data_IF_292965413101
#
_entry.id   IF_292965413101
#
_cell.length_a   1.000
_cell.length_b   1.000
_cell.length_c   1.000
_cell.angle_alpha   90.00
_cell.angle_beta   90.00
_cell.angle_gamma   90.00
#
_symmetry.space_group_name_H-M   'P 1'
#
loop_
_entity.id
_entity.type
_entity.pdbx_description
1 polymer ?
#
# COMPACT_ATOMS: atom_id res chain seq x y z
N UNK A 1 17.24 -21.55 -12.80
CA UNK A 1 16.16 -20.72 -13.12
C UNK A 1 15.05 -19.92 -11.90
N UNK A 2 15.98 -20.43 -11.02
CA UNK A 2 15.46 -20.14 -9.97
C UNK A 2 15.22 -18.32 -9.18
N UNK A 3 16.24 -17.55 -10.13
CA UNK A 3 16.50 -16.06 -9.84
C UNK A 3 15.31 -15.20 -10.31
N UNK A 4 15.10 -15.70 -11.93
CA UNK A 4 14.10 -15.36 -12.68
C UNK A 4 12.95 -15.68 -11.99
N UNK A 5 12.50 -17.11 -11.47
CA UNK A 5 10.97 -16.98 -11.15
C UNK A 5 10.57 -16.49 -10.07
N UNK A 6 11.54 -16.24 -8.71
CA UNK A 6 11.73 -15.03 -8.03
C UNK A 6 11.23 -13.71 -8.14
N UNK A 7 12.09 -13.23 -9.27
CA UNK A 7 11.58 -12.37 -9.62
C UNK A 7 10.88 -11.59 -9.79
N UNK A 8 9.95 -12.50 -11.12
CA UNK A 8 9.02 -12.75 -12.01
C UNK A 8 7.56 -12.58 -10.42
N UNK A 9 7.68 -13.78 -9.47
CA UNK A 9 6.64 -13.71 -8.16
C UNK A 9 6.67 -12.28 -7.84
N UNK A 10 7.72 -11.53 -7.11
CA UNK A 10 7.85 -10.55 -6.67
C UNK A 10 7.35 -9.25 -7.98
N UNK A 11 7.35 -9.16 -9.42
CA UNK A 11 7.04 -8.32 -10.05
C UNK A 11 5.59 -8.05 -10.22
N UNK A 12 4.93 -9.62 -10.11
CA UNK A 12 3.49 -10.18 -10.35
C UNK A 12 2.58 -8.94 -9.98
N UNK A 13 2.63 -8.46 -8.12
CA UNK A 13 1.91 -7.33 -7.98
C UNK A 13 2.00 -6.15 -7.88
N UNK A 14 3.27 -6.04 -8.94
CA UNK A 14 3.95 -4.76 -9.25
C UNK A 14 3.49 -4.12 -10.58
N UNK A 15 3.10 -5.51 -11.63
CA UNK A 15 2.18 -5.53 -12.77
C UNK A 15 0.99 -4.78 -12.46
N UNK A 16 0.29 -5.17 -11.55
CA UNK A 16 -1.33 -4.52 -11.34
C UNK A 16 -1.00 -3.04 -12.28
N UNK A 17 -2.19 -2.90 -12.94
CA UNK A 17 -2.66 -1.96 -13.63
C UNK A 17 -2.59 -0.37 -12.47
N UNK A 18 -3.00 -0.67 -11.41
CA UNK A 18 -2.99 0.41 -10.74
C UNK A 18 -1.42 1.09 -10.19
N UNK A 19 -0.44 0.03 -10.06
CA UNK A 19 0.56 0.83 -9.90
C UNK A 19 1.64 0.89 -11.10
N UNK A 20 1.26 0.63 -12.15
CA UNK A 20 2.11 1.60 -13.77
C UNK A 20 1.34 2.96 -13.75
N UNK A 21 -0.52 3.09 -13.79
CA UNK A 21 -0.76 4.52 -13.71
C UNK A 21 -0.12 5.32 -12.43
N UNK A 22 -0.12 4.67 -11.35
CA UNK A 22 0.48 6.13 -9.96
C UNK A 22 1.78 6.02 -10.95
N UNK A 23 2.48 5.51 -11.15
CA UNK A 23 4.24 5.95 -11.19
C UNK A 23 4.26 6.42 -12.49
N UNK A 24 3.24 6.34 -13.87
CA UNK A 24 3.24 6.83 -15.21
C UNK A 24 2.94 8.74 -14.35
N UNK A 25 2.18 8.98 -13.60
CA UNK A 25 1.21 10.34 -13.23
C UNK A 25 2.08 10.65 -11.85
N UNK A 26 3.02 9.89 -11.40
CA UNK A 26 4.31 10.59 -10.53
C UNK A 26 5.42 10.83 -11.02
N UNK A 27 5.98 10.27 -12.12
CA UNK A 27 7.00 11.17 -13.47
C UNK A 27 6.59 11.92 -14.15
N UNK A 28 4.75 12.12 -14.27
CA UNK A 28 4.64 12.60 -15.76
C UNK A 28 4.82 14.04 -15.44
N UNK A 29 4.70 14.96 -15.20
CA UNK A 29 5.42 16.29 -14.54
C UNK A 29 7.05 16.49 -15.39
N UNK A 30 7.41 15.89 -14.79
CA UNK A 30 9.09 15.68 -15.16
C UNK A 30 9.48 15.08 -16.63
N UNK A 31 8.66 14.07 -17.28
CA UNK A 31 8.19 13.91 -18.72
C UNK A 31 7.76 14.74 -19.46
N UNK A 32 6.97 15.45 -19.35
CA UNK A 32 5.98 16.65 -19.90
C UNK A 32 7.43 17.57 -20.15
N UNK A 33 7.95 17.83 -19.12
CA UNK A 33 8.78 18.82 -18.91
C UNK A 33 10.22 18.80 -19.57
N UNK A 34 10.63 17.38 -20.03
CA UNK A 34 11.78 16.96 -20.77
C UNK A 34 11.89 16.08 -22.00
N UNK A 35 10.74 15.79 -22.02
CA UNK A 35 10.45 15.47 -23.76
C UNK A 35 10.20 16.74 -24.86
N UNK A 36 11.00 16.59 -25.77
CA UNK A 36 11.08 17.98 -26.53
C UNK A 36 9.67 18.20 -27.29
N UNK A 37 8.78 17.23 -27.98
CA UNK A 37 8.07 17.38 -28.58
C UNK A 37 6.71 17.87 -27.97
N UNK A 38 6.78 17.61 -26.79
CA UNK A 38 5.25 17.69 -25.46
C UNK A 38 5.74 19.27 -24.95
N UNK A 39 6.88 19.41 -24.62
CA UNK A 39 7.57 20.63 -23.66
C UNK A 39 7.13 21.51 -24.34
N UNK A 40 7.59 22.03 -26.01
CA UNK A 40 7.97 22.78 -26.81
C UNK A 40 5.78 23.23 -26.90
N UNK A 41 5.30 22.27 -26.95
CA UNK A 41 3.50 22.75 -26.89
C UNK A 41 3.48 22.79 -25.76
N UNK A 42 3.49 23.07 -24.33
CA UNK A 42 2.95 23.23 -23.39
C UNK A 42 3.97 24.03 -21.97
N UNK A 43 5.39 24.03 -22.65
CA UNK A 43 6.24 24.98 -21.72
C UNK A 43 6.63 25.95 -22.41
N UNK A 44 7.49 27.21 -21.68
CA UNK A 44 8.17 28.21 -22.34
C UNK A 44 9.73 27.05 -22.67
N UNK A 45 9.58 26.81 -21.52
CA UNK A 45 11.23 26.51 -21.15
C UNK A 45 11.27 24.70 -21.02
N UNK A 46 12.04 23.60 -21.59
CA UNK A 46 12.40 22.45 -21.30
C UNK A 46 13.43 21.94 -20.30
N UNK A 47 13.92 22.96 -19.74
CA UNK A 47 14.66 22.63 -18.51
C UNK A 47 14.18 22.57 -17.33
N UNK A 48 14.40 22.05 -16.07
CA UNK A 48 14.17 22.04 -15.04
C UNK A 48 14.63 23.06 -13.89
N UNK A 49 14.07 24.43 -13.62
CA UNK A 49 14.83 25.27 -12.65
C UNK A 49 15.45 25.19 -11.55
N UNK A 50 15.94 25.27 -10.85
CA UNK A 50 17.11 25.10 -9.68
C UNK A 50 15.86 25.24 -8.75
N UNK A 51 14.88 25.68 -9.02
CA UNK A 51 13.33 26.02 -7.73
C UNK A 51 12.89 24.10 -7.64
N UNK A 52 12.92 23.88 -8.79
CA UNK A 52 12.00 22.29 -9.08
C UNK A 52 13.02 21.71 -8.32
N UNK A 53 14.26 21.29 -8.98
CA UNK A 53 15.15 20.80 -8.21
C UNK A 53 15.27 20.42 -6.80
N UNK A 54 15.45 22.00 -6.52
CA UNK A 54 15.60 22.24 -5.02
C UNK A 54 13.95 21.06 -4.16
N UNK A 55 12.81 21.57 -4.85
CA UNK A 55 11.64 20.80 -4.58
C UNK A 55 11.81 19.12 -4.67
N UNK A 56 12.26 18.50 -5.97
CA UNK A 56 12.56 17.27 -5.76
C UNK A 56 13.32 16.41 -5.05
N UNK A 57 14.82 17.49 -4.83
CA UNK A 57 15.24 16.90 -3.63
C UNK A 57 15.20 16.97 -2.05
N UNK A 58 13.97 17.99 -1.97
CA UNK A 58 13.14 17.72 -0.27
C UNK A 58 12.40 16.87 -0.40
N UNK A 59 11.48 16.29 -1.75
CA UNK A 59 10.75 14.92 -1.12
C UNK A 59 11.72 13.93 -1.54
N UNK A 60 13.08 13.88 -2.37
CA UNK A 60 13.80 12.71 -1.92
C UNK A 60 14.23 12.38 -0.87
N UNK A 61 14.22 13.72 0.69
CA UNK A 61 14.71 13.14 1.52
C UNK A 61 13.57 13.33 2.87
N UNK A 62 12.24 13.54 1.99
CA UNK A 62 11.05 13.40 3.08
C UNK A 62 10.39 11.35 2.60
N UNK A 63 10.35 11.18 1.73
CA UNK A 63 10.54 9.67 1.34
C UNK A 63 11.12 9.10 2.40
N UNK A 64 12.40 9.44 2.46
CA UNK A 64 14.02 8.68 2.81
C UNK A 64 13.20 8.75 4.74
N UNK A 65 13.25 9.90 5.54
CA UNK A 65 12.29 9.70 6.32
C UNK A 65 11.47 8.70 6.21
N UNK A 66 10.24 9.76 6.28
CA UNK A 66 9.23 8.66 6.27
C UNK A 66 9.06 7.19 5.87
N UNK A 67 9.52 6.67 5.31
CA UNK A 67 10.01 5.23 5.17
C UNK A 67 10.90 4.51 6.00
N UNK A 68 11.66 5.08 6.43
CA UNK A 68 12.59 3.93 7.20
C UNK A 68 11.87 2.85 8.15
N UNK A 69 10.65 3.05 8.58
CA UNK A 69 10.53 1.99 9.46
C UNK A 69 9.04 1.21 8.23
N UNK A 70 8.86 1.24 7.45
CA UNK A 70 7.91 0.66 6.49
C UNK A 70 9.11 -0.69 6.03
N UNK A 71 7.84 -2.00 5.83
CA UNK A 71 8.42 -3.21 5.89
C UNK A 71 7.84 -3.81 4.91
N UNK A 72 6.67 -3.75 4.31
CA UNK A 72 6.14 -4.09 3.45
C UNK A 72 6.49 -2.53 1.99
N UNK A 73 7.04 -3.76 0.91
CA UNK A 73 7.42 -2.91 -0.58
C UNK A 73 6.21 -2.33 -1.05
N UNK A 74 5.21 -3.15 -0.81
CA UNK A 74 3.65 -2.17 -1.76
C UNK A 74 3.03 -0.82 -1.16
N UNK A 75 3.46 -0.91 0.66
CA UNK A 75 3.42 0.80 0.89
C UNK A 75 4.07 1.35 0.97
N UNK A 76 5.40 1.00 1.05
CA UNK A 76 6.49 1.85 0.17
C UNK A 76 6.13 2.66 -1.39
N UNK A 77 5.90 1.85 -2.03
CA UNK A 77 5.72 2.49 -3.65
C UNK A 77 4.57 2.78 -3.25
N UNK A 78 3.17 3.03 -2.76
CA UNK A 78 2.23 3.98 -2.43
C UNK A 78 2.49 5.06 -2.62
N UNK A 79 3.12 4.85 -1.42
CA UNK A 79 3.42 6.34 -0.25
C UNK A 79 4.59 7.29 -2.04
N UNK A 80 5.76 6.98 -2.15
CA UNK A 80 6.54 7.32 -2.76
C UNK A 80 5.74 8.29 -4.44
N UNK A 81 4.51 7.05 -4.74
CA UNK A 81 3.73 7.72 -5.89
C UNK A 81 2.90 8.87 -5.14
N UNK A 82 2.25 9.08 -4.11
CA UNK A 82 1.38 9.79 -3.53
C UNK A 82 2.22 11.06 -3.65
N UNK A 83 3.12 11.30 -2.67
CA UNK A 83 3.92 12.22 -2.35
C UNK A 83 4.63 12.92 -3.66
N UNK A 84 5.00 11.91 -4.79
CA UNK A 84 5.84 12.35 -6.19
C UNK A 84 4.24 12.85 -6.72
N UNK A 85 3.25 12.83 -6.88
CA UNK A 85 1.29 13.25 -7.22
C UNK A 85 1.41 14.33 -6.84
N UNK A 86 1.60 14.84 -5.12
CA UNK A 86 1.57 16.25 -4.93
C UNK A 86 2.58 16.67 -5.31
N UNK A 87 3.79 17.01 -5.72
CA UNK A 87 4.68 17.40 -6.13
C UNK A 87 4.51 18.01 -7.61
N UNK A 88 4.12 16.92 -8.00
CA UNK A 88 3.71 17.37 -9.50
C UNK A 88 2.83 17.92 -9.76
N UNK A 89 1.69 18.01 -9.33
CA UNK A 89 0.41 18.73 -9.17
C UNK A 89 0.70 20.17 -8.46
N UNK A 90 1.17 20.44 -6.99
CA UNK A 90 1.65 21.62 -7.11
C UNK A 90 2.89 22.39 -8.34
N UNK A 91 3.63 21.39 -9.02
CA UNK A 91 4.54 22.20 -10.08
C UNK A 91 3.54 22.43 -11.43
N UNK A 92 2.45 21.54 -11.49
CA UNK A 92 1.36 22.04 -12.72
C UNK A 92 0.53 23.55 -12.63
N UNK A 93 -0.34 23.32 -10.97
CA UNK A 93 -0.50 24.22 -10.85
C UNK A 93 0.50 25.87 -10.80
N UNK A 94 1.66 25.54 -10.24
CA UNK A 94 2.99 26.61 -10.35
C UNK A 94 2.76 26.98 -11.53
N UNK A 95 2.89 26.35 -12.81
CA UNK A 95 3.25 26.77 -14.22
C UNK A 95 2.16 27.66 -14.68
N UNK A 96 0.44 26.88 -14.44
CA UNK A 96 -0.65 26.96 -15.19
C UNK A 96 -1.90 26.59 -14.23
N UNK A 97 -2.40 27.30 -13.67
CA UNK A 97 -3.82 27.10 -12.83
C UNK A 97 -4.61 25.51 -13.67
N UNK A 98 -4.78 26.29 -14.85
CA UNK A 98 -5.79 24.96 -16.00
C UNK A 98 -5.13 23.57 -15.82
N UNK A 99 -3.80 23.40 -16.35
CA UNK A 99 -2.87 22.08 -16.22
C UNK A 99 -2.94 21.41 -14.96
N UNK A 100 -2.72 22.02 -13.74
CA UNK A 100 -2.97 21.58 -12.52
C UNK A 100 -4.15 20.96 -12.47
N UNK A 101 -5.41 21.66 -12.75
CA UNK A 101 -6.78 21.59 -12.76
C UNK A 101 -6.76 19.97 -13.51
N UNK A 102 -6.51 20.07 -14.56
CA UNK A 102 -6.13 18.61 -15.81
C UNK A 102 -5.99 17.58 -14.92
N UNK A 103 -4.42 17.94 -14.44
CA UNK A 103 -3.64 16.51 -13.39
C UNK A 103 -4.49 16.16 -12.53
N UNK A 104 -4.83 17.08 -11.48
CA UNK A 104 -6.00 16.54 -10.67
C UNK A 104 -7.56 15.83 -11.17
N UNK A 105 -8.19 16.31 -12.07
CA UNK A 105 -9.15 15.38 -12.41
C UNK A 105 -8.40 13.89 -13.28
N UNK A 106 -7.14 13.59 -13.79
CA UNK A 106 -6.97 12.56 -14.17
C UNK A 106 -6.48 11.59 -12.89
N UNK A 107 -6.03 12.04 -11.94
CA UNK A 107 -5.43 11.43 -10.53
C UNK A 107 -7.03 10.88 -10.26
N UNK A 108 -8.24 11.91 -10.16
CA UNK A 108 -9.06 11.33 -9.53
C UNK A 108 -9.97 10.11 -10.62
N UNK A 109 -9.94 10.42 -12.10
CA UNK A 109 -10.37 9.58 -12.95
C UNK A 109 -9.71 7.87 -12.26
N UNK A 110 -8.30 8.10 -12.32
CA UNK A 110 -7.39 6.96 -11.92
C UNK A 110 -7.42 6.21 -10.35
N UNK A 111 -8.10 7.27 -9.51
CA UNK A 111 -8.36 6.33 -8.13
C UNK A 111 -9.80 5.61 -8.17
N UNK A 112 -11.00 6.07 -9.40
CA UNK A 112 -12.07 5.74 -9.89
C UNK A 112 -12.08 4.91 -10.39
N UNK A 113 -11.32 4.29 -11.63
CA UNK A 113 -11.28 3.19 -12.80
C UNK A 113 -10.10 2.42 -12.45
N UNK A 114 -8.98 2.76 -11.30
CA UNK A 114 -7.57 1.78 -11.16
C UNK A 114 -7.67 1.88 -9.29
N UNK A 115 -8.78 1.22 -8.57
CA UNK A 115 -8.32 1.06 -7.05
C UNK A 115 -7.54 0.54 -6.52
N UNK A 116 -6.49 1.10 -5.10
CA UNK A 116 -5.97 -0.11 -4.51
C UNK A 116 -6.32 -1.20 -4.60
N UNK A 117 -5.53 -2.41 -5.42
CA UNK A 117 -5.90 -3.71 -4.72
C UNK A 117 -5.61 -4.19 -3.95
N UNK A 118 -6.87 -4.51 -3.21
CA UNK A 118 -7.07 -5.46 -1.79
C UNK A 118 -7.12 -6.43 -2.23
N UNK A 119 -7.00 -7.80 -1.43
CA UNK A 119 -6.55 -8.99 -1.43
C UNK A 119 -7.85 -9.72 -2.09
N UNK A 120 -8.20 -9.79 -3.09
CA UNK A 120 -9.51 -10.77 -3.13
C UNK A 120 -9.30 -12.32 -3.39
N UNK A 121 -8.10 -13.12 -3.31
CA UNK A 121 -7.99 -14.37 -3.26
C UNK A 121 -8.98 -15.23 -2.32
N UNK A 122 -8.92 -16.65 -2.25
CA UNK A 122 -9.69 -17.77 -1.07
C UNK A 122 -9.04 -17.60 0.30
N UNK A 123 -9.58 -17.30 1.36
CA UNK A 123 -8.63 -17.55 2.84
C UNK A 123 -9.29 -18.60 3.55
N UNK A 124 -8.05 -18.81 3.55
CA UNK A 124 -8.20 -19.93 4.77
C UNK A 124 -8.42 -19.62 6.10
N UNK A 125 -9.25 -19.20 6.66
CA UNK A 125 -8.96 -17.82 7.91
C UNK A 125 -9.94 -18.81 9.31
N UNK A 126 -9.89 -18.67 9.71
CA UNK A 126 -11.32 -19.09 10.87
C UNK A 126 -11.49 -17.75 11.52
N UNK A 127 -12.57 -17.28 11.28
CA UNK A 127 -13.24 -16.17 12.49
C UNK A 127 -14.14 -16.40 13.52
N UNK A 128 -12.87 -16.31 14.79
CA UNK A 128 -13.39 -15.91 16.17
C UNK A 128 -14.28 -15.09 16.42
N UNK A 129 -15.56 -15.46 16.74
CA UNK A 129 -16.70 -14.60 16.97
C UNK A 129 -17.42 -14.70 18.32
N UNK A 130 -16.32 -15.00 19.30
CA UNK A 130 -16.93 -15.10 20.87
C UNK A 130 -15.68 -14.91 22.06
N UNK A 131 -15.80 -14.52 23.45
CA UNK A 131 -15.02 -14.55 24.28
C UNK A 131 -14.46 -15.90 24.41
N UNK A 132 -14.95 -16.85 23.92
CA UNK A 132 -14.28 -18.38 24.50
C UNK A 132 -12.95 -18.89 23.39
N UNK A 133 -11.76 -18.07 23.20
CA UNK A 133 -11.20 -18.34 22.30
C UNK A 133 -10.24 -19.51 22.70
N UNK A 134 -9.89 -19.38 23.74
CA UNK A 134 -9.34 -20.32 24.89
C UNK A 134 -9.75 -21.65 24.21
N UNK A 135 -10.50 -22.32 24.70
CA UNK A 135 -11.80 -23.06 24.41
C UNK A 135 -11.53 -23.88 22.94
N UNK A 136 -11.74 -22.81 22.04
CA UNK A 136 -11.24 -23.32 20.63
C UNK A 136 -9.60 -23.52 20.46
N UNK A 137 -9.05 -22.86 21.23
CA UNK A 137 -7.51 -23.26 21.08
C UNK A 137 -7.45 -24.67 21.95
N UNK A 138 -7.93 -24.81 22.72
CA UNK A 138 -7.37 -26.58 23.54
C UNK A 138 -8.42 -27.42 23.20
N UNK A 139 -9.11 -27.12 22.28
CA UNK A 139 -10.40 -28.52 21.93
C UNK A 139 -9.60 -29.24 21.19
N UNK A 140 -8.47 -28.88 20.11
CA UNK A 140 -7.68 -29.58 19.68
C UNK A 140 -6.30 -29.18 19.63
N UNK A 141 -5.11 -30.08 20.55
CA UNK A 141 -3.88 -29.58 20.73
C UNK A 141 -2.91 -29.79 19.88
N UNK A 142 -3.70 -31.13 18.99
CA UNK A 142 -2.36 -31.24 17.86
C UNK A 142 -2.57 -29.92 16.18
N UNK A 143 -3.30 -29.44 16.33
CA UNK A 143 -3.47 -28.06 15.87
C UNK A 143 -2.54 -26.55 16.59
N UNK A 144 -1.48 -25.97 15.29
CA UNK A 144 -0.93 -24.95 16.04
C UNK A 144 -1.89 -23.64 15.17
N UNK A 145 -2.40 -22.72 16.07
CA UNK A 145 -2.99 -21.52 15.71
C UNK A 145 -1.96 -19.96 15.23
N UNK A 146 -2.21 -19.97 13.89
CA UNK A 146 -1.45 -18.62 14.13
C UNK A 146 -2.76 -17.65 13.90
N UNK A 147 -3.19 -16.55 15.49
CA UNK A 147 -3.72 -16.14 15.72
C UNK A 147 -3.53 -14.64 15.36
N UNK A 148 -4.16 -14.15 14.95
CA UNK A 148 -3.91 -12.54 14.55
C UNK A 148 -5.21 -11.62 15.31
N UNK A 149 -4.65 -10.46 16.37
CA UNK A 149 -5.68 -9.71 16.93
C UNK A 149 -6.47 -8.39 15.93
N UNK A 150 -7.08 -8.18 15.38
CA UNK A 150 -7.18 -7.20 14.34
C UNK A 150 -8.09 -6.22 15.39
N UNK A 151 -8.29 -4.52 14.99
CA UNK A 151 -9.47 -3.67 15.06
C UNK A 151 -9.71 -3.45 12.93
N UNK A 152 -11.60 -3.38 13.22
CA UNK A 152 -11.51 -3.17 11.65
C UNK A 152 -11.53 -1.83 11.37
N UNK A 153 -11.59 -0.81 12.14
CA UNK A 153 -11.23 0.42 12.14
C UNK A 153 -9.64 1.11 12.11
N UNK A 154 -8.74 0.21 12.35
CA UNK A 154 -7.52 0.17 12.36
C UNK A 154 -6.53 0.23 10.76
N UNK A 155 -5.88 1.72 10.33
CA UNK A 155 -5.62 1.37 9.09
C UNK A 155 -4.27 0.47 9.08
N UNK A 156 -3.25 0.25 10.08
CA UNK A 156 -2.55 -0.95 10.36
C UNK A 156 -2.99 -2.31 9.49
N UNK A 157 -3.86 -2.73 11.07
CA UNK A 157 -4.71 -3.70 10.40
C UNK A 157 -5.42 -4.82 9.34
N UNK A 158 -6.01 -3.48 8.54
CA UNK A 158 -6.86 -3.12 7.17
C UNK A 158 -5.83 -3.39 6.12
N UNK A 159 -4.48 -2.91 6.19
CA UNK A 159 -3.08 -3.04 5.44
C UNK A 159 -2.49 -4.81 6.00
N UNK A 160 -2.61 -4.76 6.77
CA UNK A 160 -1.79 -6.26 7.50
C UNK A 160 -3.14 -7.45 6.99
N UNK A 161 -4.15 -6.93 6.71
CA UNK A 161 -5.00 -8.13 6.53
C UNK A 161 -4.85 -9.18 5.39
N UNK A 162 -4.63 -7.74 4.11
CA UNK A 162 -3.97 -8.79 2.77
C UNK A 162 -2.94 -9.59 2.93
N UNK A 163 -1.54 -9.23 3.86
CA UNK A 163 -0.48 -10.29 3.63
C UNK A 163 -1.29 -11.18 4.38
N UNK A 164 -1.72 -11.21 5.77
CA UNK A 164 -2.17 -12.58 6.52
C UNK A 164 -3.16 -13.45 5.57
N UNK A 165 -4.14 -12.86 4.82
CA UNK A 165 -4.86 -13.77 4.13
C UNK A 165 -4.27 -14.56 3.02
N UNK A 166 -3.10 -13.94 2.43
CA UNK A 166 -2.15 -14.45 1.44
C UNK A 166 -1.09 -15.68 2.31
N UNK A 167 -0.55 -15.38 3.54
CA UNK A 167 0.04 -16.27 4.29
C UNK A 167 -1.39 -17.47 4.27
N UNK A 168 -2.52 -17.35 4.96
CA UNK A 168 -2.97 -18.13 5.26
C UNK A 168 -3.63 -19.21 4.00
N UNK A 169 -3.64 -18.73 3.06
CA UNK A 169 -3.70 -19.29 2.07
C UNK A 169 -2.45 -20.72 1.27
N UNK A 170 -1.66 -19.70 1.30
CA UNK A 170 -0.23 -20.25 1.29
C UNK A 170 0.26 -21.35 2.12
N UNK A 171 0.14 -21.73 3.25
CA UNK A 171 0.39 -21.88 4.29
C UNK A 171 -0.57 -22.96 5.41
N UNK A 172 -1.72 -23.04 4.84
CA UNK A 172 -2.58 -23.59 5.43
C UNK A 172 -2.59 -24.98 5.37
N UNK A 173 -1.75 -25.82 6.29
CA UNK A 173 -2.09 -27.21 7.03
C UNK A 173 -2.77 -27.90 7.56
N UNK A 174 -2.62 -29.31 7.55
CA UNK A 174 -3.61 -29.72 8.74
C UNK A 174 -3.20 -29.81 10.10
N UNK A 175 -2.33 -29.15 10.60
CA UNK A 175 -1.52 -28.95 11.83
C UNK A 175 -1.34 -27.51 12.10
N UNK A 176 -1.94 -26.90 11.12
CA UNK A 176 -1.17 -25.33 10.44
C UNK A 176 -2.33 -24.68 10.84
N UNK A 177 -3.38 -24.18 11.34
CA UNK A 177 -4.23 -23.34 10.95
C UNK A 177 -4.09 -21.31 11.34
N UNK A 178 -4.82 -20.85 10.44
CA UNK A 178 -4.96 -19.34 10.46
C UNK A 178 -6.90 -18.93 11.20
N UNK A 179 -6.15 -17.60 12.58
CA UNK A 179 -7.13 -17.45 12.93
C UNK A 179 -7.60 -15.55 13.23
N UNK A 180 -8.48 -15.07 13.36
CA UNK A 180 -8.77 -13.64 13.22
C UNK A 180 -10.02 -13.38 14.29
N UNK A 181 -9.33 -12.55 15.18
CA UNK A 181 -10.25 -11.89 15.74
C UNK A 181 -10.06 -10.36 16.09
N UNK A 182 -11.74 -10.08 16.21
CA UNK A 182 -11.85 -8.58 16.31
C UNK A 182 -11.62 -8.27 17.73
N UNK A 183 -10.86 -7.29 18.63
CA UNK A 183 -10.05 -7.08 19.51
C UNK A 183 -11.48 -5.61 19.97
N UNK A 184 -12.01 -5.16 18.85
CA UNK A 184 -12.44 -3.70 18.94
C UNK A 184 -14.77 -4.72 19.54
N UNK A 185 -14.70 -5.67 19.27
CA UNK A 185 -15.60 -6.31 19.63
C UNK A 185 -15.47 -7.49 21.06
N UNK A 186 -14.36 -7.97 21.15
CA UNK A 186 -14.06 -8.70 22.24
C UNK A 186 -12.99 -8.19 22.93
N UNK A 187 -12.75 -6.64 23.76
CA UNK A 187 -11.71 -6.76 24.22
C UNK A 187 -11.09 -7.12 25.37
N UNK A 188 -12.43 -7.90 25.74
CA UNK A 188 -11.98 -9.04 27.41
C UNK A 188 -10.72 -10.09 26.66
N UNK A 189 -10.85 -10.47 25.00
CA UNK A 189 -10.10 -11.65 24.97
C UNK A 189 -8.29 -11.17 24.33
N UNK A 190 -8.43 -9.97 24.47
CA UNK A 190 -7.14 -8.62 24.20
C UNK A 190 -6.48 -8.78 25.86
N UNK A 191 -7.03 -8.55 26.55
CA UNK A 191 -6.52 -7.95 27.80
C UNK A 191 -5.96 -9.05 28.38
N UNK A 192 -7.10 -10.61 28.45
CA UNK A 192 -6.64 -11.75 29.17
C UNK A 192 -5.25 -12.18 28.52
N UNK A 193 -4.65 -12.49 27.26
CA UNK A 193 -3.46 -12.81 26.40
C UNK A 193 -2.91 -11.70 26.19
N UNK A 194 -2.82 -10.27 27.60
CA UNK A 194 -1.81 -9.39 27.64
C UNK A 194 -1.23 -8.89 26.30
N UNK A 195 -1.90 -8.66 25.63
CA UNK A 195 -1.94 -8.24 24.01
C UNK A 195 -2.31 -6.93 24.24
N UNK A 196 -1.41 -6.24 24.75
CA UNK A 196 -1.68 -4.31 25.35
C UNK A 196 -0.93 -3.46 24.44
N UNK A 197 -1.47 -2.71 22.93
CA UNK A 197 -1.22 -2.20 22.43
C UNK A 197 -2.44 -1.32 21.54
N UNK A 198 -3.29 -0.91 22.39
CA UNK A 198 -4.63 -0.19 21.70
C UNK A 198 -4.58 0.82 22.91
N UNK A 199 -3.36 1.43 22.67
CA UNK A 199 -3.37 3.17 23.36
C UNK A 199 -2.45 4.07 21.92
#
# INVERSE_FOLDING_TARGET
MDTLHSAYLSAKPILVPHYITNIILSISYILLKTLPPVCELLFDDCNLDLKEWEMLTFLGCIIVMKNRKQAAARQYISTVCLFAKVLAGYMFFKTNSAYGIIFAVFCLVQMIFFPEPVYRGPEQITYFRGPHLEEELERDKRITWVVTFFAAWSPPCVSFSSIFAELSNDYNLENLKFGKIDVAKFPDVGQRLDYIDFY
#
